data_IF_038570855675
#
_entry.id   IF_038570855675
#
_cell.length_a   1.000
_cell.length_b   1.000
_cell.length_c   1.000
_cell.angle_alpha   90.00
_cell.angle_beta   90.00
_cell.angle_gamma   90.00
#
_symmetry.space_group_name_H-M   'P 1'
#
loop_
_entity.id
_entity.type
_entity.pdbx_description
1 polymer ?
#
# COMPACT_ATOMS: atom_id res chain seq x y z
N UNK A 1 14.37 12.53 -27.87
CA UNK A 1 14.04 11.54 -27.80
C UNK A 1 13.73 10.82 -27.63
N UNK A 2 13.54 10.17 -27.35
CA UNK A 2 13.43 9.06 -27.72
C UNK A 2 13.51 8.44 -27.53
N UNK A 3 12.91 8.16 -27.54
CA UNK A 3 12.94 6.59 -26.91
C UNK A 3 13.40 5.63 -27.62
N UNK A 4 13.89 4.78 -27.27
CA UNK A 4 14.05 3.80 -28.42
C UNK A 4 13.10 2.89 -28.21
N UNK A 5 11.66 3.13 -28.05
CA UNK A 5 11.19 1.82 -28.65
C UNK A 5 10.62 1.11 -27.59
N UNK A 6 10.98 1.22 -26.25
CA UNK A 6 10.83 0.02 -24.74
C UNK A 6 9.32 0.66 -24.21
N UNK A 7 9.33 -0.01 -23.31
CA UNK A 7 8.20 0.04 -22.16
C UNK A 7 8.56 -0.63 -21.30
N UNK A 8 8.11 0.12 -19.63
CA UNK A 8 8.61 -0.67 -18.63
C UNK A 8 6.80 -1.20 -17.95
N UNK A 9 6.87 -2.10 -17.30
CA UNK A 9 5.48 -2.42 -16.80
C UNK A 9 5.91 -2.75 -15.37
N UNK A 10 5.55 -2.64 -14.38
CA UNK A 10 5.35 -2.91 -13.23
C UNK A 10 4.32 -3.95 -12.81
N UNK A 11 4.96 -4.97 -12.41
CA UNK A 11 4.43 -6.39 -12.30
C UNK A 11 3.36 -6.15 -10.81
N UNK A 12 2.33 -7.17 -11.08
CA UNK A 12 1.38 -7.08 -9.84
C UNK A 12 1.97 -7.49 -8.46
N UNK A 13 3.30 -8.15 -8.65
CA UNK A 13 4.04 -8.74 -7.55
C UNK A 13 4.57 -7.51 -7.16
N UNK A 14 5.46 -6.97 -7.99
CA UNK A 14 6.28 -5.83 -7.50
C UNK A 14 5.59 -4.68 -6.90
N UNK A 15 4.32 -4.23 -7.33
CA UNK A 15 3.42 -3.39 -6.43
C UNK A 15 3.10 -4.00 -5.73
N UNK A 16 2.83 -5.15 -5.21
CA UNK A 16 2.24 -6.05 -3.70
C UNK A 16 3.68 -5.66 -2.97
N UNK A 17 5.20 -5.87 -3.36
CA UNK A 17 5.74 -6.04 -2.72
C UNK A 17 6.29 -4.08 -2.03
N UNK A 18 5.59 -3.57 -2.80
CA UNK A 18 6.09 -2.01 -2.55
C UNK A 18 5.07 -1.75 -1.57
N UNK A 19 4.02 -1.69 -1.47
CA UNK A 19 2.96 -1.71 -0.32
C UNK A 19 2.92 -2.34 0.27
N UNK A 20 3.46 -3.81 0.63
CA UNK A 20 4.07 -4.47 1.85
C UNK A 20 5.35 -4.23 2.52
N UNK A 21 6.01 -3.59 2.00
CA UNK A 21 7.47 -2.58 2.74
C UNK A 21 7.00 -1.32 3.23
N UNK A 22 6.05 -0.67 2.61
CA UNK A 22 5.63 0.68 3.17
C UNK A 22 4.62 0.21 4.40
N UNK A 23 3.78 -0.93 4.23
CA UNK A 23 2.96 -1.23 5.65
C UNK A 23 4.02 -1.42 6.99
N UNK A 24 5.23 -1.87 6.41
CA UNK A 24 5.76 -2.91 7.37
C UNK A 24 6.63 -1.63 8.08
N UNK A 25 6.98 -0.51 7.31
CA UNK A 25 7.24 0.69 7.85
C UNK A 25 6.75 1.85 8.85
N UNK A 26 5.38 1.05 9.44
CA UNK A 26 4.74 1.86 10.20
C UNK A 26 4.48 1.50 11.59
N UNK A 27 4.88 1.40 12.36
CA UNK A 27 5.36 1.09 13.86
C UNK A 27 3.55 0.69 14.06
N UNK A 28 3.44 -0.64 14.72
CA UNK A 28 2.31 -0.90 15.25
C UNK A 28 1.17 -1.62 13.58
N UNK A 29 1.34 -1.34 12.39
CA UNK A 29 0.53 -1.55 11.41
C UNK A 29 1.46 -3.65 10.42
N UNK A 30 0.46 -4.23 10.55
CA UNK A 30 1.24 -5.18 9.54
C UNK A 30 0.08 -5.35 8.59
N UNK A 31 0.03 -6.03 7.57
CA UNK A 31 -1.12 -6.23 6.51
C UNK A 31 -1.36 -7.56 7.12
N UNK A 32 -3.00 -8.05 6.88
CA UNK A 32 -3.33 -9.43 7.82
C UNK A 32 -2.73 -10.55 6.69
N UNK A 33 -2.65 -11.64 7.33
CA UNK A 33 -2.36 -12.85 6.68
C UNK A 33 -3.31 -12.98 5.98
N UNK A 34 -3.50 -13.98 4.69
CA UNK A 34 -4.92 -14.33 3.95
C UNK A 34 -4.06 -13.86 2.56
N UNK A 35 -5.36 -14.15 1.56
CA UNK A 35 -5.18 -14.50 0.51
C UNK A 35 -5.25 -12.41 -0.24
N UNK A 36 -6.83 -11.90 0.42
CA UNK A 36 -7.10 -10.86 0.22
C UNK A 36 -7.01 -9.75 0.48
N UNK A 37 -5.57 -9.53 1.33
CA UNK A 37 -5.09 -8.76 2.43
C UNK A 37 -4.72 -7.35 1.28
N UNK A 38 -4.65 -7.61 0.12
CA UNK A 38 -4.09 -6.33 -0.49
C UNK A 38 -4.62 -6.50 -1.68
N UNK A 39 -4.74 -5.29 -2.52
CA UNK A 39 -5.60 -5.10 -3.58
C UNK A 39 -4.90 -4.11 -4.15
N UNK A 40 -4.11 -4.20 -5.36
CA UNK A 40 -3.88 -2.78 -5.87
C UNK A 40 -4.46 -2.60 -7.40
N UNK A 41 -4.97 -1.62 -7.65
CA UNK A 41 -5.11 -1.30 -9.17
C UNK A 41 -4.69 0.01 -9.73
N UNK A 42 -4.21 -0.20 -11.12
CA UNK A 42 -3.37 0.70 -11.81
C UNK A 42 -4.32 1.07 -13.31
N UNK A 43 -4.95 2.30 -13.12
CA UNK A 43 -5.73 2.50 -14.48
C UNK A 43 -5.31 3.60 -15.10
N UNK A 44 -5.09 3.86 -16.27
CA UNK A 44 -4.55 5.23 -16.88
C UNK A 44 -3.41 6.30 -16.04
N UNK A 45 -2.59 5.42 -14.92
CA UNK A 45 -1.34 6.47 -14.85
C UNK A 45 -1.96 6.89 -13.37
N UNK A 46 -3.29 6.43 -12.96
CA UNK A 46 -3.59 6.25 -11.55
C UNK A 46 -4.03 5.29 -10.64
N UNK A 47 -3.40 5.21 -9.37
CA UNK A 47 -3.21 3.93 -8.55
C UNK A 47 -4.39 4.05 -7.42
N UNK A 48 -5.04 2.86 -6.99
CA UNK A 48 -5.98 2.65 -6.08
C UNK A 48 -5.31 1.35 -5.03
N UNK A 49 -5.13 1.68 -3.99
CA UNK A 49 -4.94 0.75 -3.32
C UNK A 49 -6.08 0.24 -1.54
N UNK A 50 -6.33 -1.10 -1.84
CA UNK A 50 -7.41 -1.29 -0.76
C UNK A 50 -6.51 -2.68 0.34
N UNK A 51 -6.35 -2.20 1.75
CA UNK A 51 -5.28 -3.01 2.41
C UNK A 51 -6.19 -3.06 3.67
N UNK A 52 -6.06 -4.70 3.91
CA UNK A 52 -6.44 -5.05 5.54
C UNK A 52 -5.35 -5.07 6.30
N UNK A 53 -5.55 -4.66 7.56
CA UNK A 53 -4.63 -4.92 8.61
C UNK A 53 -4.78 -5.06 9.55
N UNK A 54 -3.92 -5.77 10.30
CA UNK A 54 -3.85 -6.27 11.81
C UNK A 54 -2.91 -4.67 12.59
N UNK A 55 -3.36 -4.32 13.42
CA UNK A 55 -2.87 -3.13 14.34
C UNK A 55 -2.83 -3.95 15.84
N UNK A 56 -1.79 -3.23 16.39
CA UNK A 56 -1.20 -3.44 18.27
C UNK A 56 -2.05 -3.35 18.51
N UNK A 57 -2.83 -3.99 19.41
CA UNK A 57 -3.91 -3.07 20.73
C UNK A 57 -3.31 -2.08 21.55
N UNK A 58 -3.93 -1.45 21.75
CA UNK A 58 -3.45 -0.13 22.19
C UNK A 58 -2.81 1.17 21.39
N UNK A 59 -3.20 0.79 20.31
CA UNK A 59 -2.48 2.07 19.02
C UNK A 59 -3.87 2.66 19.37
N UNK A 60 -3.88 4.16 18.50
CA UNK A 60 -5.11 5.14 17.85
C UNK A 60 -5.24 4.53 16.58
N UNK A 61 -6.31 3.83 16.31
CA UNK A 61 -6.57 3.39 15.39
C UNK A 61 -6.24 4.56 13.88
N UNK A 62 -6.98 5.36 14.31
CA UNK A 62 -6.82 6.40 13.46
C UNK A 62 -5.76 7.08 12.79
N UNK A 63 -4.45 7.18 13.80
CA UNK A 63 -3.54 7.45 13.76
C UNK A 63 -2.37 6.57 12.55
N UNK A 64 -2.51 5.37 13.12
CA UNK A 64 -1.90 4.45 12.73
C UNK A 64 -2.30 4.16 11.09
N UNK A 65 -3.93 4.12 10.64
CA UNK A 65 -4.54 4.03 9.61
C UNK A 65 -4.06 5.60 8.77
N UNK A 66 -3.66 6.29 8.94
CA UNK A 66 -3.41 7.76 8.63
C UNK A 66 -1.67 7.47 7.91
N UNK A 67 -0.80 6.75 9.03
CA UNK A 67 0.20 6.59 8.81
C UNK A 67 1.02 5.74 7.61
N UNK A 68 -0.11 4.51 7.74
CA UNK A 68 -0.17 3.06 6.20
C UNK A 68 -0.75 3.99 4.86
N UNK A 69 -2.23 5.06 5.43
CA UNK A 69 -2.22 5.80 4.23
C UNK A 69 -1.23 6.57 3.12
N UNK A 70 -0.78 7.21 3.80
CA UNK A 70 0.22 8.48 3.65
C UNK A 70 1.71 7.55 3.21
N UNK A 71 2.01 6.41 3.81
CA UNK A 71 3.61 5.55 3.69
C UNK A 71 2.89 5.41 2.25
N UNK A 72 1.86 4.17 2.05
CA UNK A 72 1.94 3.71 0.93
C UNK A 72 1.28 4.50 -0.51
N UNK A 73 0.85 5.54 -0.12
CA UNK A 73 0.69 6.88 -1.61
C UNK A 73 1.97 7.40 -1.69
N UNK A 74 2.90 7.71 -0.77
CA UNK A 74 4.15 8.35 -1.30
C UNK A 74 4.89 6.83 -1.91
N UNK A 75 4.88 5.65 -1.32
CA UNK A 75 5.96 4.80 -2.06
C UNK A 75 5.13 4.02 -3.57
N UNK A 76 3.75 4.35 -3.88
CA UNK A 76 3.42 4.72 -4.77
C UNK A 76 3.67 5.57 -6.12
N UNK A 77 3.63 6.64 -5.54
CA UNK A 77 3.90 7.88 -6.21
C UNK A 77 5.02 8.00 -6.99
N UNK A 78 6.15 7.52 -5.71
CA UNK A 78 8.02 7.66 -5.79
C UNK A 78 8.29 6.62 -6.62
N UNK A 79 7.96 5.56 -6.70
CA UNK A 79 8.53 4.49 -7.32
C UNK A 79 7.32 3.84 -8.62
N UNK A 80 6.85 4.35 -8.64
CA UNK A 80 5.32 3.66 -10.03
C UNK A 80 5.47 4.78 -10.76
N UNK A 81 5.92 6.30 -10.43
CA UNK A 81 5.54 7.52 -11.03
C UNK A 81 4.00 7.36 -11.74
N UNK A 82 3.02 7.18 -10.46
CA UNK A 82 1.41 7.39 -10.68
C UNK A 82 1.22 8.12 -9.68
N UNK A 83 0.03 8.74 -10.41
CA UNK A 83 -0.95 9.42 -9.40
C UNK A 83 -1.71 8.34 -8.42
N UNK A 84 -1.66 8.78 -7.24
CA UNK A 84 -2.43 7.90 -6.20
C UNK A 84 -3.85 8.90 -6.00
N UNK A 85 -4.58 7.71 -6.14
CA UNK A 85 -6.34 8.07 -6.31
C UNK A 85 -6.15 7.70 -4.55
N UNK A 86 -6.70 6.80 -4.58
CA UNK A 86 -6.71 6.52 -3.20
C UNK A 86 -6.19 5.32 -2.41
N UNK A 87 -6.25 5.24 -1.62
CA UNK A 87 -5.74 3.91 -0.19
C UNK A 87 -6.53 3.93 0.52
N UNK A 88 -7.24 2.64 0.74
CA UNK A 88 -8.56 2.15 1.28
C UNK A 88 -7.81 1.54 2.49
N UNK A 89 -7.67 1.79 4.11
CA UNK A 89 -7.30 0.94 5.02
C UNK A 89 -8.59 0.59 6.24
N UNK A 90 -8.25 -0.91 5.67
CA UNK A 90 -9.71 -1.93 6.66
C UNK A 90 -8.75 -2.23 7.67
N UNK A 91 -8.81 -2.34 8.91
CA UNK A 91 -8.62 -2.65 9.96
C UNK A 91 -9.30 -3.63 10.74
N UNK A 92 -8.75 -5.09 10.37
CA UNK A 92 -9.28 -6.33 10.64
C UNK A 92 -9.16 -6.55 11.79
N UNK A 93 -7.89 -6.69 12.20
CA UNK A 93 -7.60 -7.45 13.34
C UNK A 93 -7.00 -6.66 14.62
N UNK A 94 -6.97 -6.82 15.87
CA UNK A 94 -6.38 -6.14 16.81
C UNK A 94 -5.27 -6.99 17.79
N UNK A 95 -3.96 -6.99 17.35
CA UNK A 95 -2.87 -7.86 17.77
C UNK A 95 -2.31 -7.95 19.40
N UNK A 96 -3.02 -8.74 19.95
CA UNK A 96 -2.85 -8.68 21.45
C UNK A 96 -0.92 -8.95 21.74
N UNK A 97 -0.74 -7.83 22.98
CA UNK A 97 0.59 -8.13 23.02
C UNK A 97 1.06 -9.59 23.72
#
# INVERSE_FOLDING_TARGET
MQEAGGSVRVSEAALTEIVRRAVASVEGARLRKGRRRLGVELQEGRASAELQLAVAYGRVLPEVSAAVQERVAQALARMCDVEVEAVHVIVEELDRP
#
